data_IF_129905754522
#
_entry.id   IF_129905754522
#
_cell.length_a   1.000
_cell.length_b   1.000
_cell.length_c   1.000
_cell.angle_alpha   90.00
_cell.angle_beta   90.00
_cell.angle_gamma   90.00
#
_symmetry.space_group_name_H-M   'P 1'
#
loop_
_entity.id
_entity.type
_entity.pdbx_description
1 polymer ?
#
# COMPACT_ATOMS: atom_id res chain seq x y z
N UNK A 1 -11.38 -5.70 15.75
CA UNK A 1 -10.32 -5.11 14.58
C UNK A 1 -10.05 -5.82 13.53
N UNK A 2 -10.94 -6.20 12.34
CA UNK A 2 -10.20 -7.23 11.73
C UNK A 2 -9.32 -6.67 10.53
N UNK A 3 -8.05 -7.33 10.24
CA UNK A 3 -6.64 -6.91 9.45
C UNK A 3 -7.69 -6.35 8.20
N UNK A 4 -9.11 -7.17 7.46
CA UNK A 4 -9.87 -6.85 6.34
C UNK A 4 -10.09 -5.28 5.88
N UNK A 5 -11.03 -5.16 7.34
CA UNK A 5 -11.39 -3.63 7.57
C UNK A 5 -9.92 -2.56 7.93
N UNK A 6 -9.06 -2.28 8.33
CA UNK A 6 -8.00 -2.09 8.38
C UNK A 6 -7.63 -1.64 7.11
N UNK A 7 -7.42 -2.82 5.81
CA UNK A 7 -6.95 -2.85 4.80
C UNK A 7 -7.92 -2.02 3.85
N UNK A 8 -9.27 -1.81 4.09
CA UNK A 8 -10.38 -1.34 3.37
C UNK A 8 -10.12 0.21 3.82
N UNK A 9 -10.02 0.70 5.01
CA UNK A 9 -9.93 1.84 5.40
C UNK A 9 -8.07 2.32 4.59
N UNK A 10 -7.70 2.17 4.93
CA UNK A 10 -6.10 2.44 3.97
C UNK A 10 -6.35 2.43 2.20
N UNK A 11 -7.23 1.79 1.83
CA UNK A 11 -7.62 1.93 0.41
C UNK A 11 -8.53 2.71 0.19
N UNK A 12 -9.18 3.15 0.93
CA UNK A 12 -10.02 4.10 1.01
C UNK A 12 -9.69 5.60 1.45
N UNK A 13 -8.18 5.48 2.34
CA UNK A 13 -7.62 6.79 1.89
C UNK A 13 -7.07 7.36 0.83
N UNK A 14 -6.48 6.28 0.53
CA UNK A 14 -5.73 6.34 -1.16
C UNK A 14 -5.92 6.80 -2.03
N UNK A 15 -7.53 5.99 -2.28
CA UNK A 15 -8.76 6.12 -3.26
C UNK A 15 -9.04 8.14 -3.41
N UNK A 16 -9.40 8.23 -1.74
CA UNK A 16 -9.70 9.74 -1.57
C UNK A 16 -8.50 10.78 -1.99
N UNK A 17 -7.35 10.48 -2.08
CA UNK A 17 -6.27 10.97 -2.20
C UNK A 17 -5.82 10.99 -3.37
N UNK A 18 -6.13 10.07 -4.27
CA UNK A 18 -5.83 9.77 -5.65
C UNK A 18 -7.06 10.65 -7.05
N UNK A 19 -8.23 10.35 -6.54
CA UNK A 19 -9.39 11.24 -6.95
C UNK A 19 -9.15 12.82 -6.79
N UNK A 20 -8.03 13.73 -6.49
CA UNK A 20 -7.36 14.73 -6.03
C UNK A 20 -6.17 14.84 -6.97
N UNK A 21 -5.55 14.28 -7.13
CA UNK A 21 -4.27 13.90 -8.19
C UNK A 21 -4.46 14.13 -9.66
N UNK A 22 -5.38 14.41 -10.47
CA UNK A 22 -5.29 14.37 -11.46
C UNK A 22 -4.07 13.82 -12.60
N UNK A 23 -4.38 13.15 -13.73
CA UNK A 23 -3.31 12.84 -14.31
C UNK A 23 -1.48 13.42 -14.23
N UNK A 24 -1.76 14.41 -14.50
CA UNK A 24 -0.02 15.42 -14.35
C UNK A 24 0.43 15.71 -12.92
N UNK A 25 -0.82 15.73 -11.85
CA UNK A 25 -0.18 15.28 -10.90
C UNK A 25 0.24 14.32 -9.92
N UNK A 26 -0.15 13.59 -10.61
CA UNK A 26 -0.36 11.74 -9.93
C UNK A 26 0.89 11.25 -10.61
N UNK A 27 1.53 11.47 -11.94
CA UNK A 27 2.34 11.00 -12.69
C UNK A 27 4.01 12.22 -12.75
N UNK A 28 4.03 13.24 -12.26
CA UNK A 28 4.84 14.03 -12.18
C UNK A 28 5.90 13.90 -11.42
N UNK A 29 6.91 13.74 -11.50
CA UNK A 29 8.51 13.21 -10.84
C UNK A 29 8.50 15.09 -10.07
N UNK A 30 8.65 14.39 -8.69
CA UNK A 30 8.78 15.40 -7.26
C UNK A 30 10.66 15.32 -6.93
N UNK A 31 10.57 16.32 -6.65
CA UNK A 31 12.76 16.37 -6.01
C UNK A 31 12.30 16.06 -4.85
N UNK A 32 11.20 16.45 -3.98
CA UNK A 32 11.04 15.46 -2.65
C UNK A 32 10.91 13.77 -2.31
N UNK A 33 10.68 13.90 -3.36
CA UNK A 33 10.43 12.14 -3.94
C UNK A 33 11.66 11.40 -4.85
N UNK A 34 12.64 12.16 -4.51
CA UNK A 34 14.28 11.74 -5.19
C UNK A 34 14.03 11.60 -6.85
N UNK A 35 12.80 12.22 -7.58
CA UNK A 35 12.41 12.03 -8.71
C UNK A 35 11.60 11.55 -9.13
N UNK A 36 11.11 10.49 -8.19
CA UNK A 36 9.54 9.19 -7.82
C UNK A 36 8.51 10.63 -8.40
N UNK A 37 7.34 9.75 -8.14
CA UNK A 37 5.80 10.24 -8.53
C UNK A 37 5.13 9.54 -7.76
N UNK A 38 4.21 10.84 -7.29
CA UNK A 38 2.95 9.70 -6.17
C UNK A 38 2.58 8.68 -6.81
N UNK A 39 2.00 8.80 -8.24
CA UNK A 39 1.67 7.49 -8.51
C UNK A 39 2.61 6.31 -8.28
N UNK A 40 4.18 6.03 -8.81
CA UNK A 40 4.74 5.24 -8.52
C UNK A 40 4.28 4.57 -7.20
N UNK A 41 4.47 5.34 -6.04
CA UNK A 41 4.45 4.87 -5.08
C UNK A 41 2.89 4.47 -4.81
N UNK A 42 2.01 4.32 -5.32
CA UNK A 42 0.60 4.04 -5.64
C UNK A 42 0.23 2.78 -6.05
N UNK A 43 1.31 2.47 -7.09
CA UNK A 43 0.83 1.55 -7.68
C UNK A 43 2.05 0.54 -7.12
N UNK A 44 2.96 0.78 -6.39
CA UNK A 44 4.00 -0.24 -5.08
C UNK A 44 2.77 -0.78 -4.69
N UNK A 45 2.23 0.20 -3.71
CA UNK A 45 1.37 -0.61 -2.61
C UNK A 45 0.27 -1.63 -3.14
N UNK A 46 0.04 -1.11 -4.89
CA UNK A 46 -1.14 -1.88 -5.29
C UNK A 46 -0.81 -3.13 -5.74
N UNK A 47 0.53 -3.05 -6.48
CA UNK A 47 1.15 -4.43 -6.54
C UNK A 47 1.56 -5.21 -5.40
N UNK A 48 1.91 -5.00 -4.40
CA UNK A 48 2.35 -6.01 -2.95
C UNK A 48 0.73 -6.50 -2.99
N UNK A 49 -0.64 -5.97 -3.05
CA UNK A 49 -1.61 -6.50 -2.41
C UNK A 49 -2.20 -7.23 -3.59
N UNK A 50 -1.53 -6.65 -4.74
CA UNK A 50 -2.17 -7.96 -5.68
C UNK A 50 -1.18 -9.05 -6.03
N UNK A 51 0.03 -9.15 -5.58
CA UNK A 51 1.25 -10.06 -4.93
C UNK A 51 0.34 -10.86 -4.13
N UNK A 52 0.32 -10.82 -3.05
CA UNK A 52 -0.53 -11.25 -1.66
C UNK A 52 -2.06 -11.91 -2.28
N UNK A 53 -3.00 -11.42 -2.97
CA UNK A 53 -3.77 -12.43 -3.65
C UNK A 53 -3.66 -13.22 -4.41
N UNK A 54 -2.71 -12.68 -5.57
CA UNK A 54 -1.98 -13.99 -6.36
C UNK A 54 -1.54 -14.97 -5.30
N UNK A 55 -0.46 -15.11 -4.42
CA UNK A 55 -0.12 -15.65 -3.28
C UNK A 55 -0.94 -16.82 -2.81
N UNK A 56 -2.54 -16.45 -2.47
CA UNK A 56 -3.87 -16.86 -1.89
C UNK A 56 -4.30 -17.57 -2.57
N UNK A 57 -3.90 -17.68 -4.24
CA UNK A 57 -4.58 -18.97 -5.39
C UNK A 57 -3.17 -19.48 -5.31
N UNK A 58 -2.02 -19.06 -4.95
CA UNK A 58 -1.08 -20.66 -5.59
C UNK A 58 -0.37 -20.71 -4.50
N UNK A 59 -0.57 -20.20 -3.02
CA UNK A 59 0.38 -20.79 -2.04
C UNK A 59 1.81 -20.20 -2.10
N UNK A 60 2.00 -19.18 -2.85
CA UNK A 60 3.15 -18.70 -2.25
C UNK A 60 3.35 -16.99 -2.62
N UNK A 61 3.62 -16.38 -1.79
CA UNK A 61 4.24 -14.91 -2.11
C UNK A 61 5.49 -14.32 -2.44
N UNK A 62 5.54 -13.61 -3.41
CA UNK A 62 6.94 -13.08 -4.12
C UNK A 62 6.93 -11.69 -4.28
N UNK A 63 7.37 -11.02 -3.13
CA UNK A 63 7.42 -9.46 -3.49
C UNK A 63 7.94 -8.49 -4.61
N UNK A 64 9.27 -9.49 -4.63
CA UNK A 64 10.11 -9.19 -5.57
C UNK A 64 9.40 -9.43 -7.26
N UNK A 65 8.74 -10.06 -7.45
CA UNK A 65 7.62 -10.18 -8.73
C UNK A 65 6.64 -9.38 -9.34
N UNK A 66 7.32 -7.94 -8.77
CA UNK A 66 6.63 -6.94 -9.09
C UNK A 66 6.20 -6.79 -10.91
N UNK A 67 5.44 -6.32 -10.99
CA UNK A 67 5.33 -6.16 -13.11
C UNK A 67 5.67 -4.83 -13.43
N UNK A 68 5.94 -3.90 -12.69
CA UNK A 68 6.13 -2.32 -12.74
C UNK A 68 4.96 -2.09 -13.70
N UNK A 69 4.26 -1.93 -13.27
CA UNK A 69 3.27 -1.81 -14.44
C UNK A 69 2.62 -0.26 -14.35
N UNK A 70 3.46 0.32 -15.96
CA UNK A 70 3.38 1.85 -15.98
C UNK A 70 1.81 2.49 -15.92
N UNK A 71 1.03 1.75 -16.65
CA UNK A 71 -0.24 2.16 -16.51
C UNK A 71 -0.57 2.47 -15.14
N UNK A 72 -0.87 1.84 -14.36
CA UNK A 72 -0.90 2.14 -12.78
C UNK A 72 -0.45 3.37 -12.52
N UNK A 73 0.64 3.46 -12.83
CA UNK A 73 1.95 4.56 -12.23
C UNK A 73 1.29 5.73 -12.93
N UNK A 74 0.85 5.90 -14.14
CA UNK A 74 0.75 7.33 -14.83
C UNK A 74 -1.17 7.47 -14.91
N UNK A 75 -1.95 6.45 -14.81
CA UNK A 75 -3.09 6.56 -14.90
C UNK A 75 -4.07 6.53 -13.57
N UNK A 76 -4.05 7.81 -12.68
CA UNK A 76 -4.74 7.82 -11.63
C UNK A 76 -6.26 6.96 -11.67
N UNK A 77 -7.34 7.34 -12.53
CA UNK A 77 -8.12 6.15 -12.49
C UNK A 77 -8.55 4.83 -12.99
N UNK A 78 -7.34 4.29 -13.62
CA UNK A 78 -7.18 2.84 -13.06
C UNK A 78 -6.85 2.52 -12.29
N UNK A 79 -5.59 3.17 -11.22
CA UNK A 79 -5.17 2.86 -9.69
C UNK A 79 -6.38 2.98 -9.07
N UNK A 80 -7.25 3.94 -9.27
CA UNK A 80 -8.13 4.09 -8.39
C UNK A 80 -9.48 2.46 -8.21
N UNK A 81 -9.12 2.08 -9.92
CA UNK A 81 -10.45 0.81 -9.63
C UNK A 81 -9.41 0.01 -9.73
N UNK A 82 -8.54 -0.15 -10.02
CA UNK A 82 -7.60 -1.80 -8.97
C UNK A 82 -7.56 -1.36 -7.67
N UNK A 83 -7.27 -0.25 -6.35
CA UNK A 83 -7.83 -0.69 -5.54
C UNK A 83 -9.25 -0.75 -4.99
N UNK A 84 -10.48 -0.24 -5.61
CA UNK A 84 -11.43 -1.04 -5.80
C UNK A 84 -11.68 -2.33 -5.77
N UNK A 85 -11.21 -2.97 -6.65
CA UNK A 85 -10.71 -4.65 -6.94
C UNK A 85 -10.03 -5.47 -5.88
N UNK A 86 -8.59 -4.59 -5.17
CA UNK A 86 -8.29 -4.77 -4.09
C UNK A 86 -9.00 -5.30 -2.58
N UNK A 87 -9.92 -4.34 -3.06
CA UNK A 87 -10.79 -4.54 -1.60
C UNK A 87 -11.80 -5.49 -1.55
N UNK A 88 -12.24 -6.18 -2.61
CA UNK A 88 -13.46 -7.00 -2.82
C UNK A 88 -12.50 -8.07 -2.58
N UNK A 89 -11.55 -8.20 -3.02
CA UNK A 89 -10.87 -9.60 -2.72
C UNK A 89 -10.33 -10.07 -1.76
N UNK A 90 -9.81 -8.52 -0.78
CA UNK A 90 -9.30 -8.64 0.61
C UNK A 90 -10.74 -9.34 1.21
N UNK A 91 -11.77 -8.42 1.26
CA UNK A 91 -13.21 -9.07 2.02
C UNK A 91 -13.55 -10.15 1.72
N UNK A 92 -13.22 -10.78 0.34
CA UNK A 92 -13.96 -12.19 -0.18
C UNK A 92 -12.96 -13.20 0.96
N UNK A 93 -11.91 -12.98 1.68
CA UNK A 93 -11.38 -13.98 2.43
C UNK A 93 -11.74 -13.80 3.81
N UNK A 94 -12.10 -15.26 4.03
CA UNK A 94 -12.97 -15.05 5.47
C UNK A 94 -12.27 -15.73 6.51
N UNK A 95 -11.00 -16.11 6.50
CA UNK A 95 -10.45 -17.40 7.06
C UNK A 95 -8.81 -17.07 7.01
N UNK A 96 -8.22 -16.91 7.86
CA UNK A 96 -6.21 -17.31 7.81
C UNK A 96 -5.98 -18.73 6.66
N UNK A 97 -5.15 -18.42 6.25
CA UNK A 97 -3.87 -20.12 5.85
C UNK A 97 -2.80 -19.79 5.77
N UNK A 98 -1.96 -21.14 5.61
CA UNK A 98 -0.39 -20.67 5.34
C UNK A 98 -0.17 -20.71 4.48
N UNK A 99 0.51 -20.03 3.85
CA UNK A 99 1.67 -19.14 2.98
C UNK A 99 3.05 -19.46 2.71
N UNK A 100 3.86 -19.48 1.99
CA UNK A 100 5.17 -19.24 1.65
C UNK A 100 5.81 -18.09 1.34
N UNK A 101 6.46 -17.38 2.20
CA UNK A 101 7.20 -16.24 1.34
C UNK A 101 8.62 -16.62 0.79
N UNK A 102 8.69 -15.99 -0.90
CA UNK A 102 9.92 -16.52 -1.25
C UNK A 102 10.29 -14.83 -1.16
N UNK A 103 11.86 -14.95 -0.67
CA UNK A 103 12.67 -13.58 -1.23
C UNK A 103 13.64 -14.25 -1.84
N UNK A 104 14.33 -13.04 -2.54
CA UNK A 104 15.42 -12.86 -2.89
C UNK A 104 16.55 -11.90 -2.74
N UNK A 105 17.38 -12.08 -1.60
CA UNK A 105 18.49 -11.05 -1.52
C UNK A 105 19.75 -10.80 -2.06
N UNK A 106 20.06 -11.93 -3.34
CA UNK A 106 21.30 -12.43 -3.57
C UNK A 106 20.91 -11.36 -5.03
N UNK A 107 21.76 -10.42 -5.40
CA UNK A 107 21.95 -9.70 -6.45
C UNK A 107 21.86 -10.59 -7.87
N UNK A 108 22.48 -11.30 -7.75
CA UNK A 108 22.71 -12.53 -8.82
C UNK A 108 21.34 -13.27 -8.73
N UNK A 109 20.48 -13.42 -8.29
CA UNK A 109 19.34 -13.65 -7.83
C UNK A 109 19.37 -15.31 -7.82
N UNK A 110 20.48 -15.92 -7.04
CA UNK A 110 21.10 -17.34 -7.21
C UNK A 110 20.35 -17.48 -6.07
N UNK A 111 19.89 -17.43 -4.99
CA UNK A 111 19.54 -17.92 -4.15
C UNK A 111 18.17 -17.02 -3.40
N UNK A 112 17.43 -18.03 -3.84
CA UNK A 112 15.57 -18.09 -3.54
C UNK A 112 15.76 -18.58 -2.24
N UNK A 113 15.00 -18.12 -0.74
CA UNK A 113 14.93 -18.01 0.69
C UNK A 113 13.20 -18.08 0.35
N UNK A 114 12.97 -19.27 1.26
CA UNK A 114 11.41 -19.58 1.66
C UNK A 114 11.16 -19.59 3.40
N UNK A 115 10.49 -18.62 3.43
CA UNK A 115 9.84 -18.34 4.63
C UNK A 115 8.82 -18.66 5.20
N UNK A 116 8.32 -19.47 6.20
CA UNK A 116 6.57 -20.20 6.85
C UNK A 116 5.92 -18.77 6.42
N UNK A 117 4.79 -18.39 6.46
CA UNK A 117 3.78 -17.32 6.26
C UNK A 117 2.29 -17.80 6.48
N UNK A 118 1.43 -17.09 6.53
CA UNK A 118 0.04 -17.01 6.58
C UNK A 118 -0.68 -15.76 5.59
N UNK A 119 -1.88 -16.21 5.10
CA UNK A 119 -2.51 -14.66 4.31
C UNK A 119 -2.35 -13.33 5.60
N UNK A 120 -3.23 -13.76 6.76
CA UNK A 120 -3.03 -12.75 7.93
C UNK A 120 -1.95 -11.91 8.11
N UNK A 121 -0.51 -12.95 8.07
CA UNK A 121 0.66 -12.59 8.18
C UNK A 121 0.95 -11.55 7.10
N UNK A 122 1.11 -11.90 6.04
CA UNK A 122 1.16 -11.06 5.12
C UNK A 122 0.02 -9.86 4.33
N UNK A 123 -1.48 -10.25 4.87
CA UNK A 123 -1.94 -8.76 5.09
C UNK A 123 -1.73 -7.76 6.02
N UNK A 124 -1.09 -8.14 7.12
CA UNK A 124 -0.49 -7.37 8.10
C UNK A 124 0.86 -6.26 7.35
N UNK A 125 1.68 -7.25 6.91
CA UNK A 125 2.76 -6.51 6.02
C UNK A 125 2.62 -5.26 5.32
N UNK A 126 1.07 -6.17 4.63
CA UNK A 126 1.06 -4.64 3.20
C UNK A 126 0.50 -3.87 3.85
N UNK A 127 -0.11 -3.58 5.11
CA UNK A 127 -1.23 -2.99 6.10
C UNK A 127 0.30 -1.95 6.05
N UNK A 128 1.41 -2.00 6.73
CA UNK A 128 2.16 -1.43 7.50
C UNK A 128 3.21 -0.52 6.36
N UNK A 129 3.31 -1.69 5.45
CA UNK A 129 4.28 -1.47 3.85
C UNK A 129 3.35 0.15 3.00
N UNK A 130 2.17 -0.64 3.43
CA UNK A 130 1.58 0.77 2.57
C UNK A 130 0.99 2.21 3.39
N UNK A 131 1.11 1.99 5.04
CA UNK A 131 0.77 3.01 5.62
C UNK A 131 2.35 4.19 5.69
N UNK A 132 4.01 3.40 5.64
CA UNK A 132 5.19 3.32 5.25
C UNK A 132 4.89 4.73 4.14
N UNK A 133 4.32 3.86 2.85
CA UNK A 133 4.06 4.83 1.77
C UNK A 133 3.35 6.03 1.81
N UNK A 134 2.15 5.79 2.23
CA UNK A 134 1.05 7.27 2.99
C UNK A 134 2.43 7.99 3.29
N UNK A 135 2.91 7.62 4.64
CA UNK A 135 3.78 8.70 5.07
C UNK A 135 4.66 9.80 4.21
N UNK A 136 5.40 8.96 3.03
CA UNK A 136 6.38 9.73 1.99
C UNK A 136 4.76 10.36 0.74
N UNK A 137 3.72 9.87 0.56
CA UNK A 137 3.33 10.32 -0.38
C UNK A 137 2.42 12.19 0.50
N UNK A 138 2.10 11.51 1.60
CA UNK A 138 2.08 12.67 2.24
C UNK A 138 2.79 13.86 2.67
N UNK A 139 4.35 13.62 2.70
CA UNK A 139 5.02 14.73 2.47
C UNK A 139 5.26 14.85 0.85
N UNK A 140 4.99 14.67 -0.02
CA UNK A 140 5.12 15.04 -1.49
C UNK A 140 4.02 15.78 -1.69
N UNK A 141 2.48 15.33 -1.24
CA UNK A 141 1.12 16.24 -1.25
C UNK A 141 1.00 17.60 -0.07
N UNK A 142 2.23 17.46 0.92
CA UNK A 142 2.06 18.40 1.54
C UNK A 142 3.11 19.75 0.80
N UNK A 143 3.61 19.31 0.19
CA UNK A 143 5.34 20.10 -0.31
C UNK A 143 4.54 20.80 -1.38
N UNK A 144 3.94 19.82 -2.57
CA UNK A 144 3.74 20.05 -4.03
C UNK A 144 2.09 20.38 -4.29
N UNK A 145 1.77 19.98 -3.34
CA UNK A 145 0.31 20.03 -3.94
C UNK A 145 -1.08 20.31 -2.46
N UNK A 146 -0.42 21.44 -2.46
CA UNK A 146 -1.56 21.98 -0.97
C UNK A 146 -3.12 22.12 -1.31
N UNK A 147 -3.38 22.22 -2.42
CA UNK A 147 -4.72 22.00 -2.53
C UNK A 147 -5.38 20.67 -2.07
N UNK A 148 -5.04 19.98 -2.20
CA UNK A 148 -4.65 18.31 -1.67
C UNK A 148 -4.82 18.04 -0.31
N UNK A 149 -6.41 18.26 0.11
CA UNK A 149 -6.69 17.15 1.45
C UNK A 149 -6.96 16.24 1.78
N UNK A 150 -5.85 15.81 2.59
CA UNK A 150 -5.22 14.60 3.40
C UNK A 150 -6.21 14.09 4.33
N UNK A 151 -6.52 12.79 4.41
CA UNK A 151 -7.70 12.39 5.28
C UNK A 151 -7.18 12.45 6.77
N UNK A 152 -8.04 12.46 7.80
CA UNK A 152 -7.07 12.39 8.84
C UNK A 152 -6.45 11.44 9.47
N UNK A 153 -5.03 11.16 9.97
CA UNK A 153 -4.40 10.00 10.13
C UNK A 153 -3.50 9.47 9.16
N UNK A 154 -3.57 10.09 7.85
CA UNK A 154 -3.37 9.56 6.78
C UNK A 154 -1.56 9.28 6.71
N UNK A 155 -0.89 8.17 6.22
CA UNK A 155 0.23 7.42 6.79
C UNK A 155 0.54 7.79 8.19
N UNK A 156 -0.14 7.56 9.11
CA UNK A 156 0.62 7.48 10.28
C UNK A 156 -0.44 6.13 10.98
N UNK A 157 0.84 5.41 11.28
CA UNK A 157 0.66 3.94 12.18
C UNK A 157 -0.46 4.09 13.49
N UNK A 158 -1.46 2.94 13.03
CA UNK A 158 -2.65 2.95 14.17
C UNK A 158 -2.09 3.33 15.49
N UNK A 159 -0.88 2.14 15.89
CA UNK A 159 0.21 2.70 17.49
C UNK A 159 0.24 4.06 17.58
N UNK A 160 0.32 4.74 17.02
CA UNK A 160 0.77 6.15 17.35
C UNK A 160 -0.44 6.73 17.47
N UNK A 161 -1.26 6.56 16.62
CA UNK A 161 -3.24 6.98 16.59
C UNK A 161 -3.63 6.75 18.00
N UNK A 162 -3.63 5.48 18.55
CA UNK A 162 -3.70 5.51 19.93
C UNK A 162 -2.95 5.57 20.93
N UNK A 163 -1.56 6.17 20.72
CA UNK A 163 -0.86 6.79 21.80
C UNK A 163 -1.37 8.32 21.70
N UNK A 164 -1.78 9.08 20.76
CA UNK A 164 -2.33 10.49 21.01
C UNK A 164 -3.32 10.65 21.50
N UNK A 165 -4.68 9.97 20.97
CA UNK A 165 -6.08 9.59 21.78
C UNK A 165 -5.95 10.01 23.51
N UNK A 166 -4.91 8.67 23.49
CA UNK A 166 -4.44 8.47 25.07
C UNK A 166 -3.78 10.14 25.67
N UNK A 167 -2.91 10.90 25.13
CA UNK A 167 -2.94 11.50 26.02
C UNK A 167 -3.55 13.15 25.72
N UNK A 168 -4.60 12.93 24.96
CA UNK A 168 -5.87 14.30 24.22
C UNK A 168 -6.37 14.14 25.65
N UNK A 169 -6.91 12.21 25.98
CA UNK A 169 -7.87 12.11 27.17
C UNK A 169 -7.40 12.05 28.37
N UNK A 170 -6.05 12.46 28.91
CA UNK A 170 -5.61 12.75 29.89
C UNK A 170 -5.32 13.64 29.97
N UNK A 171 -5.13 14.79 29.05
CA UNK A 171 -5.87 16.65 29.50
C UNK A 171 -6.99 17.62 30.12
#
# INVERSE_FOLDING_TARGET
>A
MELQKVSQSILNQLIAVSKQLPGDQFSQPLGVLSGNTIGKHIRHIIEFFDLMIMGAASGFVNYDQRSHDKVIETNHQLAIEKMHSLKQEIESVSEDFPLTLQVNYDADESKMQSVKSSYYRELQYNIEHAIHHMAIIKIAVKTSFEEVELPDNFGVAYSTVRYQKKLECAQ
#
